data_IF_030939482467
#
_entry.id   IF_030939482467
#
_cell.length_a   1.000
_cell.length_b   1.000
_cell.length_c   1.000
_cell.angle_alpha   90.00
_cell.angle_beta   90.00
_cell.angle_gamma   90.00
#
_symmetry.space_group_name_H-M   'P 1'
#
loop_
_entity.id
_entity.type
_entity.pdbx_description
1 polymer ?
#
# COMPACT_ATOMS: atom_id res chain seq x y z
N UNK A 1 5.59 -3.96 -5.90
CA UNK A 1 4.61 -3.99 -5.13
C UNK A 1 3.96 -5.70 -5.91
N UNK A 2 3.24 -6.28 -5.19
CA UNK A 2 2.63 -8.11 -5.45
C UNK A 2 1.95 -7.96 -6.20
N UNK A 3 1.57 -7.13 -7.21
CA UNK A 3 -0.17 -7.22 -7.73
C UNK A 3 0.26 -8.58 -9.13
N UNK A 4 1.55 -8.99 -9.82
CA UNK A 4 1.36 -10.19 -10.83
C UNK A 4 1.35 -11.82 -9.80
N UNK A 5 1.35 -11.71 -8.47
CA UNK A 5 1.09 -12.26 -7.60
C UNK A 5 -0.87 -13.21 -7.69
N UNK A 6 -1.00 -11.86 -7.36
CA UNK A 6 -2.73 -12.02 -7.45
C UNK A 6 -3.66 -12.16 -8.83
N UNK A 7 -3.14 -11.01 -9.62
CA UNK A 7 -3.80 -11.00 -10.99
C UNK A 7 -2.61 -12.00 -12.10
N UNK A 8 -3.30 -11.86 -12.89
CA UNK A 8 -3.08 -12.33 -14.35
C UNK A 8 -3.36 -11.55 -15.29
N UNK A 9 -2.43 -10.48 -15.91
CA UNK A 9 -2.76 -9.22 -17.11
C UNK A 9 -2.81 -9.83 -18.65
N UNK A 10 -4.17 -10.03 -18.84
CA UNK A 10 -4.10 -10.61 -20.54
C UNK A 10 -3.97 -9.11 -21.62
N UNK A 11 -2.77 -8.89 -21.57
CA UNK A 11 -2.16 -7.94 -22.70
C UNK A 11 -2.36 -7.64 -23.70
N UNK A 12 -2.77 -9.25 -24.32
CA UNK A 12 -3.78 -9.32 -25.84
C UNK A 12 -4.92 -8.60 -26.01
N UNK A 13 -5.55 -8.27 -24.87
CA UNK A 13 -7.01 -8.34 -24.82
C UNK A 13 -6.76 -6.18 -24.17
N UNK A 14 -5.50 -5.78 -24.01
CA UNK A 14 -5.49 -4.01 -23.58
C UNK A 14 -5.09 -3.49 -24.62
N UNK A 15 -5.76 -2.32 -25.13
CA UNK A 15 -5.57 -0.77 -25.97
C UNK A 15 -3.97 -0.50 -25.47
N UNK A 16 -3.10 -0.34 -26.61
CA UNK A 16 -1.62 -0.15 -26.40
C UNK A 16 -1.50 1.35 -25.87
N UNK A 17 -2.65 1.86 -25.68
CA UNK A 17 -2.69 3.40 -25.51
C UNK A 17 -2.89 3.42 -24.23
N UNK A 18 -3.19 2.43 -23.22
CA UNK A 18 -3.36 2.17 -22.11
C UNK A 18 -2.50 1.34 -20.85
N UNK A 19 -1.19 1.21 -21.69
CA UNK A 19 -0.48 0.44 -20.59
C UNK A 19 0.18 0.67 -20.19
N UNK A 20 -0.08 2.17 -20.18
CA UNK A 20 0.81 3.12 -18.39
C UNK A 20 -0.61 3.07 -17.11
N UNK A 21 -1.61 2.44 -17.56
CA UNK A 21 -2.68 2.04 -16.64
C UNK A 21 -1.79 0.57 -15.99
N UNK A 22 -1.28 0.03 -16.11
CA UNK A 22 -1.03 -1.34 -15.68
C UNK A 22 0.45 -1.24 -15.53
N UNK A 23 0.59 -0.02 -15.32
CA UNK A 23 2.85 -0.32 -14.81
C UNK A 23 2.70 -0.66 -13.13
N UNK A 24 3.06 -1.61 -13.10
CA UNK A 24 3.39 -2.35 -11.50
C UNK A 24 4.58 -0.74 -10.79
N UNK A 25 3.60 -0.63 -9.52
CA UNK A 25 4.29 0.38 -8.68
C UNK A 25 6.00 -0.23 -8.18
N UNK A 26 6.77 0.66 -8.04
CA UNK A 26 8.15 0.50 -6.97
C UNK A 26 7.86 -0.31 -5.52
N UNK A 27 8.05 -0.92 -5.63
CA UNK A 27 8.01 -1.73 -4.03
C UNK A 27 9.07 -0.63 -3.42
N UNK A 28 10.38 0.39 -4.30
CA UNK A 28 11.04 1.15 -2.86
C UNK A 28 9.70 2.58 -2.96
N UNK A 29 8.85 2.71 -3.71
CA UNK A 29 8.04 4.01 -3.48
C UNK A 29 7.03 3.88 -2.53
N UNK A 30 6.31 2.92 -2.58
CA UNK A 30 5.18 1.96 -1.72
C UNK A 30 5.17 1.24 -1.05
N UNK A 31 4.54 0.91 -0.31
CA UNK A 31 4.33 -0.52 0.76
C UNK A 31 3.00 -0.58 1.56
N UNK A 32 2.81 -1.69 1.54
CA UNK A 32 1.50 -2.78 1.65
C UNK A 32 1.19 -2.32 3.94
N UNK A 33 2.27 -2.11 4.26
CA UNK A 33 2.01 -1.88 5.74
C UNK A 33 1.69 -3.58 6.14
N UNK A 34 1.91 -4.55 5.86
CA UNK A 34 2.02 -5.84 6.20
C UNK A 34 0.09 -6.00 5.72
N UNK A 35 -0.11 -5.68 4.87
CA UNK A 35 -1.38 -5.75 4.70
C UNK A 35 -1.55 -6.01 3.24
N UNK A 36 -2.39 -7.72 3.39
CA UNK A 36 -2.27 -8.51 2.19
C UNK A 36 -3.23 -7.47 0.88
N UNK A 37 -2.66 -8.46 -0.42
CA UNK A 37 -4.14 -7.65 -1.59
C UNK A 37 -5.43 -8.12 -1.45
N UNK A 38 -6.20 -6.69 -1.59
CA UNK A 38 -7.47 -6.89 -1.92
C UNK A 38 -8.14 -6.71 -2.79
N UNK A 39 -8.58 -7.57 -3.69
CA UNK A 39 -9.43 -7.00 -4.98
C UNK A 39 -10.61 -6.28 -4.76
N UNK A 40 -11.21 -6.16 -3.57
CA UNK A 40 -12.27 -5.50 -3.52
C UNK A 40 -11.73 -3.94 -3.01
N UNK A 41 -10.38 -3.36 -2.92
CA UNK A 41 -10.31 -2.83 -2.46
C UNK A 41 -10.66 -1.18 -3.50
N UNK A 42 -11.43 -0.16 -2.74
CA UNK A 42 -11.83 0.83 -3.37
C UNK A 42 -11.13 1.96 -5.01
N UNK A 43 -9.67 1.79 -4.48
CA UNK A 43 -8.34 1.91 -5.21
C UNK A 43 -7.94 0.71 -6.84
N UNK A 44 -8.70 -0.67 -6.58
CA UNK A 44 -8.98 -1.02 -7.32
C UNK A 44 -9.74 -0.90 -9.00
N UNK A 45 -9.04 -0.85 -10.36
CA UNK A 45 -9.46 -0.96 -10.78
C UNK A 45 -10.91 -2.29 -11.60
N UNK A 46 -11.42 -1.85 -12.09
CA UNK A 46 -12.23 -2.83 -13.14
C UNK A 46 -11.70 -3.66 -13.84
N UNK A 47 -12.42 -5.25 -13.60
CA UNK A 47 -11.77 -6.30 -14.74
C UNK A 47 -11.74 -6.19 -15.83
N UNK A 48 -12.34 -4.94 -16.34
CA UNK A 48 -12.27 -4.89 -18.17
C UNK A 48 -11.49 -3.65 -18.50
N UNK A 49 -10.83 -3.16 -17.24
CA UNK A 49 -10.05 -1.71 -17.50
C UNK A 49 -9.64 -1.64 -18.60
N UNK A 50 -9.25 -0.29 -20.13
CA UNK A 50 -8.18 -0.88 -20.75
C UNK A 50 -8.89 -1.54 -21.88
N UNK A 51 -9.46 -2.74 -21.91
CA UNK A 51 -10.18 -3.95 -22.59
C UNK A 51 -10.33 -2.67 -23.98
N UNK A 52 -9.80 -4.20 -25.46
CA UNK A 52 -10.05 -3.55 -26.57
C UNK A 52 -11.72 -4.42 -27.09
N UNK A 53 -11.25 -5.41 -26.63
CA UNK A 53 -12.79 -6.53 -26.03
C UNK A 53 -13.47 -6.06 -24.95
N UNK A 54 -14.48 -5.48 -24.94
CA UNK A 54 -15.13 -5.31 -23.44
C UNK A 54 -15.88 -6.57 -22.75
N UNK A 55 -15.98 -7.56 -23.71
CA UNK A 55 -16.48 -8.90 -23.36
C UNK A 55 -16.28 -9.60 -22.61
N UNK A 56 -14.17 -9.24 -22.53
CA UNK A 56 -13.24 -9.93 -21.59
C UNK A 56 -12.94 -9.23 -21.00
N UNK A 57 -12.16 -10.02 -19.24
CA UNK A 57 -11.70 -9.11 -18.58
C UNK A 57 -9.94 -8.84 -19.32
N UNK A 58 -9.15 -7.67 -18.32
CA UNK A 58 -7.80 -7.69 -18.81
C UNK A 58 -6.79 -7.95 -17.88
N UNK A 59 -7.68 -7.50 -16.33
CA UNK A 59 -7.33 -8.18 -15.05
C UNK A 59 -8.04 -9.50 -14.43
N UNK A 60 -6.97 -10.34 -14.35
CA UNK A 60 -7.91 -11.83 -13.97
C UNK A 60 -7.22 -12.48 -13.09
N UNK A 61 -8.05 -12.49 -12.02
CA UNK A 61 -7.95 -13.17 -10.56
C UNK A 61 -6.97 -14.65 -10.31
N UNK A 62 -6.36 -15.08 -9.78
CA UNK A 62 -5.73 -16.24 -9.89
C UNK A 62 -6.22 -17.27 -8.90
N UNK A 63 -7.08 -16.84 -7.82
CA UNK A 63 -7.19 -16.95 -6.84
C UNK A 63 -9.17 -16.83 -6.78
N UNK A 64 -9.96 -17.99 -6.73
CA UNK A 64 -11.83 -17.87 -6.37
C UNK A 64 -11.85 -17.24 -7.71
N UNK A 65 -11.40 -17.05 -8.63
CA UNK A 65 -11.80 -15.74 -9.92
C UNK A 65 -12.88 -15.57 -9.79
N UNK A 66 -14.25 -16.44 -9.67
CA UNK A 66 -15.35 -16.07 -9.87
C UNK A 66 -15.81 -15.14 -9.19
N UNK A 67 -15.32 -15.02 -7.52
CA UNK A 67 -15.82 -14.35 -6.81
C UNK A 67 -14.99 -13.18 -6.75
N UNK A 68 -13.99 -13.21 -7.04
CA UNK A 68 -13.07 -12.10 -7.33
C UNK A 68 -12.86 -10.96 -8.29
N UNK A 69 -13.04 -11.77 -9.13
CA UNK A 69 -13.83 -10.99 -10.58
C UNK A 69 -14.89 -9.56 -10.26
N UNK A 70 -15.74 -10.46 -9.29
CA UNK A 70 -17.09 -9.54 -9.23
C UNK A 70 -16.45 -8.56 -8.11
N UNK A 71 -15.61 -8.47 -7.60
CA UNK A 71 -14.91 -7.34 -6.29
C UNK A 71 -14.46 -6.19 -6.96
N UNK A 72 -13.63 -6.84 -7.95
CA UNK A 72 -12.94 -5.52 -8.47
C UNK A 72 -13.21 -4.16 -9.63
N UNK A 73 -13.17 -3.41 -9.19
CA UNK A 73 -13.77 -2.13 -9.41
C UNK A 73 -14.64 -2.04 -8.52
N UNK A 74 -15.59 -2.34 -7.61
CA UNK A 74 -16.42 -1.91 -6.81
C UNK A 74 -16.12 -0.14 -6.23
N UNK A 75 -17.07 0.51 -6.04
CA UNK A 75 -17.28 1.74 -5.39
C UNK A 75 -18.28 2.17 -4.89
N UNK A 76 -18.46 0.94 -3.60
CA UNK A 76 -20.14 1.04 -2.81
C UNK A 76 -18.95 1.93 -1.40
N UNK A 77 -17.91 1.39 -1.22
CA UNK A 77 -17.00 2.07 -0.04
C UNK A 77 -15.47 1.57 0.11
N UNK A 78 -15.29 1.82 0.92
CA UNK A 78 -13.62 1.60 1.48
C UNK A 78 -13.47 0.11 2.11
N UNK A 79 -12.78 -0.59 1.60
CA UNK A 79 -12.71 -2.08 1.94
C UNK A 79 -12.24 -1.94 3.52
N UNK A 80 -12.33 -2.87 4.41
CA UNK A 80 -11.44 -3.51 5.33
C UNK A 80 -9.94 -3.39 5.72
N UNK A 81 -9.63 -3.63 4.01
CA UNK A 81 -7.91 -3.51 3.69
C UNK A 81 -7.45 -2.00 3.60
N UNK A 82 -8.30 -1.20 2.87
CA UNK A 82 -8.06 0.65 2.74
C UNK A 82 -7.96 1.47 3.97
N UNK A 83 -9.17 0.99 5.04
CA UNK A 83 -9.24 1.30 6.11
C UNK A 83 -7.79 1.02 7.04
N UNK A 84 -7.76 0.02 7.28
CA UNK A 84 -6.62 -0.50 7.71
C UNK A 84 -5.29 0.10 7.30
N UNK A 85 -4.72 0.29 6.00
CA UNK A 85 -3.85 0.90 5.65
C UNK A 85 -3.66 1.94 6.33
N UNK A 86 -4.84 2.90 5.77
CA UNK A 86 -5.19 4.79 6.30
C UNK A 86 -4.94 4.83 7.77
N UNK A 87 -5.71 3.52 8.54
CA UNK A 87 -5.31 3.68 9.90
C UNK A 87 -3.89 3.41 10.58
N UNK A 88 -3.30 2.73 9.82
CA UNK A 88 -1.68 2.31 9.73
C UNK A 88 -0.99 3.72 9.35
N UNK A 89 -1.33 4.11 8.20
CA UNK A 89 -0.53 5.36 8.18
C UNK A 89 -0.89 6.59 8.52
N UNK A 90 -2.05 6.94 8.98
CA UNK A 90 -2.65 8.31 9.48
C UNK A 90 -3.17 8.08 11.19
N UNK A 91 -3.58 6.96 11.29
CA UNK A 91 -4.30 7.26 12.96
C UNK A 91 -3.15 6.42 13.22
N UNK A 92 -2.70 7.36 14.40
CA UNK A 92 -1.99 7.03 15.76
C UNK A 92 -3.14 6.78 16.88
N UNK A 93 -2.76 5.31 17.18
CA UNK A 93 -4.27 4.90 18.05
C UNK A 93 -3.92 5.89 19.84
N UNK A 94 -5.10 6.56 19.65
CA UNK A 94 -5.35 7.69 20.71
C UNK A 94 -5.17 7.17 22.12
N UNK A 95 -5.43 5.77 22.26
CA UNK A 95 -4.62 4.99 23.21
C UNK A 95 -3.01 5.12 23.92
N UNK A 96 -2.47 5.62 22.76
CA UNK A 96 -0.71 5.74 22.78
C UNK A 96 -0.68 7.31 22.85
N UNK A 97 -1.69 8.79 22.93
CA UNK A 97 -2.02 9.40 23.40
C UNK A 97 -2.10 10.22 24.46
N UNK A 98 -3.00 8.74 25.14
CA UNK A 98 -2.99 8.86 26.59
C UNK A 98 -1.73 8.38 27.42
N UNK A 99 -0.94 7.62 27.03
CA UNK A 99 0.11 7.55 27.72
C UNK A 99 1.23 8.71 27.63
N UNK A 100 0.71 10.02 27.29
CA UNK A 100 1.01 11.17 28.01
C UNK A 100 2.14 10.87 29.22
N UNK A 101 1.52 10.43 30.15
CA UNK A 101 2.40 10.08 30.87
C UNK A 101 3.50 9.05 31.21
N UNK A 102 3.78 7.77 30.41
CA UNK A 102 5.11 7.15 30.34
C UNK A 102 5.54 7.10 28.91
N UNK A 103 6.97 7.57 28.86
CA UNK A 103 7.90 7.73 27.48
C UNK A 103 7.64 6.09 26.89
N UNK A 104 7.13 6.28 26.04
CA UNK A 104 7.45 5.29 24.93
C UNK A 104 7.08 5.94 23.26
N UNK A 105 8.38 7.09 23.11
CA UNK A 105 8.00 8.27 22.29
C UNK A 105 8.18 7.12 20.98
N UNK A 106 7.72 6.31 20.59
CA UNK A 106 7.96 5.22 19.00
C UNK A 106 7.05 5.82 18.14
N UNK A 107 7.13 6.55 17.52
CA UNK A 107 6.49 7.27 16.39
C UNK A 107 6.97 7.65 14.65
N UNK A 108 5.76 7.74 13.86
CA UNK A 108 6.44 8.69 13.00
C UNK A 108 5.75 9.77 13.22
N UNK A 109 6.95 10.94 13.01
CA UNK A 109 5.56 11.80 12.86
C UNK A 109 5.25 12.87 11.45
N UNK A 110 5.73 12.01 10.38
CA UNK A 110 5.74 12.71 9.36
C UNK A 110 5.32 11.81 8.30
N UNK A 111 4.14 11.54 7.54
CA UNK A 111 3.60 10.42 6.60
C UNK A 111 4.55 10.16 5.91
N UNK A 112 5.42 10.44 4.98
CA UNK A 112 6.36 9.73 4.23
C UNK A 112 7.11 9.10 5.06
N UNK A 113 7.44 8.85 5.87
CA UNK A 113 8.90 8.73 6.97
C UNK A 113 8.53 6.35 6.34
N UNK A 114 7.71 5.80 6.05
CA UNK A 114 7.41 4.65 5.43
C UNK A 114 7.98 4.60 4.12
N UNK A 115 7.93 5.71 3.32
CA UNK A 115 8.27 5.68 2.14
C UNK A 115 10.07 5.71 1.76
N UNK A 116 10.62 7.34 2.85
CA UNK A 116 11.66 7.81 3.09
C UNK A 116 12.99 6.09 3.79
N UNK A 117 12.08 5.45 4.65
CA UNK A 117 12.72 4.29 4.89
C UNK A 117 12.95 3.30 4.11
N UNK A 118 11.90 2.68 3.24
CA UNK A 118 12.46 1.69 1.93
C UNK A 118 13.63 2.60 1.13
N UNK A 119 13.45 3.86 1.09
CA UNK A 119 14.68 4.37 0.25
C UNK A 119 16.14 4.74 0.82
N UNK A 120 16.61 3.57 1.60
CA UNK A 120 17.05 3.47 2.89
C UNK A 120 17.65 4.70 3.57
N UNK A 121 17.21 5.78 3.40
CA UNK A 121 17.06 6.90 4.14
C UNK A 121 17.11 6.73 6.08
N UNK A 122 16.76 6.09 6.23
CA UNK A 122 16.61 5.73 7.81
C UNK A 122 18.33 6.13 7.28
N UNK A 123 19.94 5.18 7.25
CA UNK A 123 20.86 5.01 7.32
C UNK A 123 22.05 5.72 6.41
N UNK A 124 21.00 6.85 5.89
CA UNK A 124 22.01 7.97 5.07
C UNK A 124 22.80 8.74 5.63
N UNK A 125 24.15 9.11 5.27
CA UNK A 125 24.56 10.01 6.28
C UNK A 125 23.79 11.61 6.74
N UNK A 126 23.36 12.01 5.15
CA UNK A 126 23.13 13.31 5.41
C UNK A 126 21.20 13.12 5.90
N UNK A 127 21.04 12.12 6.19
CA UNK A 127 19.41 12.37 6.37
C UNK A 127 18.69 11.67 7.43
N UNK A 128 19.75 10.22 7.74
CA UNK A 128 19.66 9.80 9.34
C UNK A 128 19.46 10.66 10.42
N UNK A 129 19.63 11.60 11.06
CA UNK A 129 19.61 12.48 11.68
C UNK A 129 18.23 13.43 11.62
N UNK A 130 17.39 13.34 10.52
CA UNK A 130 16.46 13.76 10.37
C UNK A 130 14.86 12.49 10.56
N UNK A 131 15.45 11.08 10.11
CA UNK A 131 14.83 10.18 9.78
C UNK A 131 14.97 9.31 11.61
N UNK A 132 15.72 9.61 12.27
CA UNK A 132 15.98 9.46 13.69
C UNK A 132 15.01 10.51 14.69
N UNK A 133 14.47 11.53 14.45
CA UNK A 133 13.71 12.27 14.97
C UNK A 133 12.13 12.22 14.51
N UNK A 134 11.73 12.15 13.22
CA UNK A 134 10.80 11.94 12.77
C UNK A 134 10.14 11.06 12.43
N UNK A 135 10.98 9.50 12.11
CA UNK A 135 10.20 8.57 11.26
C UNK A 135 11.12 7.18 11.94
N UNK A 136 10.79 7.30 13.66
CA UNK A 136 11.38 6.26 14.62
C UNK A 136 10.83 5.59 14.13
N UNK A 137 9.34 4.86 13.98
CA UNK A 137 9.09 3.06 13.55
C UNK A 137 9.07 3.26 12.75
N UNK A 138 8.97 3.84 11.60
CA UNK A 138 9.41 3.52 9.95
C UNK A 138 10.37 3.06 9.93
N UNK A 139 11.52 3.40 10.46
CA UNK A 139 12.86 2.80 10.47
C UNK A 139 13.93 2.45 11.50
N UNK A 140 12.81 1.66 12.20
CA UNK A 140 13.10 0.60 13.30
C UNK A 140 13.94 1.03 14.42
N UNK A 141 13.95 2.49 14.55
CA UNK A 141 14.60 3.41 15.72
C UNK A 141 13.93 3.24 17.40
N UNK A 142 13.44 2.50 17.19
CA UNK A 142 12.60 2.43 18.36
C UNK A 142 12.82 1.02 19.48
N UNK A 143 14.15 0.68 19.33
CA UNK A 143 15.00 0.13 20.17
C UNK A 143 14.43 0.81 21.80
N UNK A 144 13.67 0.03 22.34
CA UNK A 144 13.68 0.21 23.70
C UNK A 144 15.24 -0.13 24.49
N UNK A 145 15.45 1.06 24.95
CA UNK A 145 16.77 1.02 25.64
C UNK A 145 16.79 1.54 27.30
N UNK A 146 17.23 0.59 28.07
CA UNK A 146 17.99 1.21 29.15
C UNK A 146 16.84 2.08 30.14
#
# INVERSE_FOLDING_TARGET
MDRDKHLTIDWSNINPQHYDYFVVADSKMFTTYGIKYDYGSIMHYNAYTGAVNIAKPTMIPKVNQEQNLALLGQRDGMSAADIAILNKMYCIPILKAKAFFFPADCDDTNVYCGAWALKELCNHPNHKGWMIKNCRKSCDFCTSGQ
#
